data_IF_083040181833
#
_entry.id   IF_083040181833
#
_cell.length_a   1.000
_cell.length_b   1.000
_cell.length_c   1.000
_cell.angle_alpha   90.00
_cell.angle_beta   90.00
_cell.angle_gamma   90.00
#
_symmetry.space_group_name_H-M   'P 1'
#
loop_
_entity.id
_entity.type
_entity.pdbx_description
1 polymer ?
#
# COMPACT_ATOMS: atom_id res chain seq x y z
N UNK A 1 23.17 9.81 1.92
CA UNK A 1 21.92 8.64 2.65
C UNK A 1 22.86 7.84 3.22
N UNK A 2 22.16 7.51 4.38
CA UNK A 2 22.97 7.21 5.84
C UNK A 2 21.84 6.46 6.37
N UNK A 3 22.58 4.91 6.31
CA UNK A 3 22.06 3.51 6.67
C UNK A 3 21.53 3.58 8.18
N UNK A 4 20.96 3.66 9.05
CA UNK A 4 20.66 3.53 10.26
C UNK A 4 20.09 2.41 10.74
N UNK A 5 20.83 1.48 11.49
CA UNK A 5 20.32 0.50 12.27
C UNK A 5 19.26 0.10 13.37
N UNK A 6 18.33 -0.12 13.44
CA UNK A 6 17.33 -0.49 14.28
C UNK A 6 17.67 -1.49 14.94
N UNK A 7 17.59 -2.10 16.23
CA UNK A 7 17.83 -2.97 17.39
C UNK A 7 16.07 -3.72 16.84
N UNK A 8 16.53 -4.88 16.17
CA UNK A 8 15.04 -5.50 16.14
C UNK A 8 14.25 -5.98 17.27
N UNK A 9 15.21 -6.22 18.56
CA UNK A 9 14.17 -6.46 19.99
C UNK A 9 13.60 -5.38 20.50
N UNK A 10 13.97 -3.94 20.35
CA UNK A 10 13.16 -2.66 20.31
C UNK A 10 12.18 -2.60 19.71
N UNK A 11 12.24 -3.30 18.24
CA UNK A 11 10.76 -3.06 17.96
C UNK A 11 9.75 -3.94 18.15
N UNK A 12 10.32 -5.54 18.67
CA UNK A 12 9.57 -6.10 18.77
C UNK A 12 8.94 -6.13 20.32
N UNK A 13 9.62 -5.31 21.62
CA UNK A 13 8.83 -4.62 22.47
C UNK A 13 7.87 -4.07 22.24
N UNK A 14 8.21 -3.09 20.97
CA UNK A 14 7.02 -2.02 21.16
C UNK A 14 5.59 -2.66 20.20
N UNK A 15 6.02 -3.56 19.44
CA UNK A 15 4.62 -4.51 19.09
C UNK A 15 3.96 -4.98 20.21
N UNK A 16 4.36 -4.96 21.03
CA UNK A 16 3.35 -5.32 22.39
C UNK A 16 2.97 -4.51 22.69
N UNK A 17 3.00 -3.01 22.71
CA UNK A 17 1.72 -1.96 22.74
C UNK A 17 0.91 -2.10 21.80
N UNK A 18 -0.35 -1.70 22.22
CA UNK A 18 -1.42 -1.92 21.42
C UNK A 18 -1.82 -0.35 21.42
N UNK A 19 -1.88 1.03 21.06
CA UNK A 19 -1.26 1.10 19.54
C UNK A 19 0.45 0.74 19.70
N UNK A 20 1.17 0.71 19.27
CA UNK A 20 2.69 1.03 19.39
C UNK A 20 2.86 2.36 19.58
N UNK A 21 4.06 2.74 20.60
CA UNK A 21 4.33 4.14 20.53
C UNK A 21 5.31 4.80 19.87
N UNK A 22 6.45 3.68 19.80
CA UNK A 22 7.74 4.29 19.03
C UNK A 22 7.77 3.88 17.16
N UNK A 23 7.22 2.92 16.83
CA UNK A 23 7.33 2.38 15.21
C UNK A 23 5.69 2.80 15.18
N UNK A 24 5.94 2.74 13.42
CA UNK A 24 5.04 2.24 12.43
C UNK A 24 3.21 3.54 13.25
N UNK A 25 3.78 4.71 13.94
CA UNK A 25 2.68 4.98 14.43
C UNK A 25 1.77 5.54 13.06
N UNK A 26 0.64 5.68 13.41
CA UNK A 26 -0.02 6.29 11.99
C UNK A 26 -1.71 7.38 13.37
N UNK A 27 -2.08 8.41 12.34
CA UNK A 27 -3.28 9.08 12.67
C UNK A 27 -3.15 9.70 13.87
N UNK A 28 -1.91 10.94 14.36
CA UNK A 28 -2.22 11.80 15.62
C UNK A 28 -3.15 12.75 15.39
N UNK A 29 -3.95 13.06 16.62
CA UNK A 29 -4.94 14.01 16.65
C UNK A 29 -4.15 15.39 16.12
N UNK A 30 -5.56 16.32 16.13
CA UNK A 30 -4.97 17.84 15.94
C UNK A 30 -4.29 18.39 17.26
N UNK A 31 -4.62 17.75 18.27
CA UNK A 31 -3.93 17.62 20.15
C UNK A 31 -2.61 17.47 19.85
N UNK A 32 -2.17 16.63 19.12
CA UNK A 32 -0.84 15.73 19.57
C UNK A 32 0.13 16.58 18.19
N UNK A 33 -0.57 17.13 16.92
CA UNK A 33 -0.01 17.68 16.21
C UNK A 33 -0.79 18.68 14.86
N UNK A 34 -0.41 19.64 15.08
CA UNK A 34 -1.18 20.66 14.17
C UNK A 34 -0.86 21.36 13.35
N UNK A 35 -0.67 20.28 12.25
CA UNK A 35 -0.74 20.12 10.79
C UNK A 35 -2.75 19.61 10.09
N UNK A 36 -2.51 20.04 9.27
CA UNK A 36 -3.68 19.41 8.21
C UNK A 36 -4.22 17.93 7.82
N UNK A 37 -5.42 17.70 8.04
CA UNK A 37 -5.24 16.13 7.44
C UNK A 37 -5.29 16.52 5.95
N UNK A 38 -4.42 15.52 5.23
CA UNK A 38 -4.10 15.16 3.93
C UNK A 38 -5.28 14.51 3.15
N UNK A 39 -5.30 15.01 2.18
CA UNK A 39 -6.59 14.36 1.16
C UNK A 39 -6.09 12.94 0.41
N UNK A 40 -6.62 12.11 0.87
CA UNK A 40 -6.32 10.60 -0.02
C UNK A 40 -6.50 10.82 -1.69
N UNK A 41 -6.97 11.85 -2.23
CA UNK A 41 -7.31 11.57 -3.79
C UNK A 41 -6.05 11.75 -4.51
N UNK A 42 -4.91 12.30 -4.25
CA UNK A 42 -4.13 12.26 -5.34
C UNK A 42 -3.04 11.02 -4.85
N UNK A 43 -3.27 10.20 -4.45
CA UNK A 43 -2.37 8.97 -4.37
C UNK A 43 -3.37 8.00 -5.39
N UNK A 44 -4.30 7.89 -5.76
CA UNK A 44 -5.03 6.94 -5.94
C UNK A 44 -4.15 6.20 -6.58
N UNK A 45 -5.16 4.37 -6.28
CA UNK A 45 -3.75 3.39 -7.53
C UNK A 45 -4.43 3.84 -8.84
N UNK A 46 -5.67 4.09 -9.29
CA UNK A 46 -5.32 4.14 -10.88
C UNK A 46 -4.75 5.33 -11.48
N UNK A 47 -4.42 6.70 -10.75
CA UNK A 47 -3.46 7.76 -10.97
C UNK A 47 -2.26 6.48 -11.71
N UNK A 48 -1.93 6.47 -10.69
CA UNK A 48 -0.46 5.68 -10.52
C UNK A 48 -0.04 4.28 -11.45
N UNK A 49 -1.37 3.53 -11.61
CA UNK A 49 -0.93 2.03 -12.15
C UNK A 49 -0.45 2.54 -13.47
N UNK A 50 -0.97 3.25 -14.41
CA UNK A 50 -0.06 3.17 -15.56
C UNK A 50 1.77 3.23 -15.12
N UNK A 51 2.13 4.00 -14.37
CA UNK A 51 4.06 4.10 -13.68
C UNK A 51 4.58 2.87 -13.15
N UNK A 52 3.17 2.06 -12.28
CA UNK A 52 3.12 0.98 -11.34
C UNK A 52 4.07 -0.34 -12.74
N UNK A 53 2.32 -0.69 -13.77
CA UNK A 53 2.63 -1.56 -14.76
C UNK A 53 4.09 -1.30 -15.62
N UNK A 54 4.60 0.04 -15.87
CA UNK A 54 6.17 0.15 -16.90
C UNK A 54 6.83 0.12 -15.33
N UNK A 55 6.94 0.16 -14.53
CA UNK A 55 8.25 0.06 -13.87
C UNK A 55 8.25 -1.36 -13.43
N UNK A 56 7.06 -2.58 -13.33
CA UNK A 56 7.01 -4.25 -13.73
C UNK A 56 7.25 -4.63 -14.73
N UNK A 57 7.47 -4.03 -16.21
CA UNK A 57 7.19 -4.16 -17.10
C UNK A 57 6.61 -5.50 -17.76
N UNK A 58 5.20 -4.86 -17.09
CA UNK A 58 3.47 -5.54 -17.75
C UNK A 58 3.15 -4.61 -18.55
N UNK A 59 2.41 -5.42 -19.73
CA UNK A 59 1.91 -4.52 -20.66
C UNK A 59 -0.01 -4.11 -19.88
N UNK A 60 -0.12 -3.35 -19.86
CA UNK A 60 -1.43 -2.83 -19.78
C UNK A 60 -2.86 -3.47 -20.21
N UNK A 61 -2.32 -4.25 -21.18
CA UNK A 61 -3.07 -5.55 -21.56
C UNK A 61 -3.39 -7.05 -20.31
N UNK A 62 -2.49 -6.52 -19.54
CA UNK A 62 -2.72 -7.45 -18.23
C UNK A 62 -3.41 -7.02 -17.19
N UNK A 63 -4.06 -5.74 -17.16
CA UNK A 63 -4.81 -5.45 -16.12
C UNK A 63 -6.16 -5.67 -16.55
N UNK A 64 -7.09 -6.02 -15.58
CA UNK A 64 -8.64 -5.99 -15.35
C UNK A 64 -9.76 -5.09 -14.25
N UNK A 65 -10.43 -4.55 -14.80
CA UNK A 65 -10.87 -3.85 -14.10
C UNK A 65 -12.45 -4.47 -14.11
N UNK A 66 -13.21 -4.10 -13.05
CA UNK A 66 -14.53 -4.04 -12.56
C UNK A 66 -14.91 -3.33 -11.89
N UNK A 67 -15.80 -2.52 -12.22
CA UNK A 67 -17.09 -1.40 -11.86
C UNK A 67 -18.05 -1.78 -11.30
N UNK A 68 -18.28 -1.62 -10.10
CA UNK A 68 -19.41 -2.05 -9.40
C UNK A 68 -20.12 -0.67 -9.67
N UNK A 69 -21.40 -0.71 -9.27
CA UNK A 69 -22.58 0.20 -9.14
C UNK A 69 -22.41 0.44 -7.84
N UNK A 70 -23.06 1.42 -7.68
CA UNK A 70 -23.70 2.20 -5.70
C UNK A 70 -23.88 1.24 -4.97
N UNK A 71 -24.94 0.33 -5.83
CA UNK A 71 -26.26 -1.00 -5.16
C UNK A 71 -25.08 -2.32 -4.75
N UNK A 72 -24.25 -2.37 -5.92
CA UNK A 72 -23.53 -3.58 -6.30
C UNK A 72 -22.26 -3.58 -4.86
N UNK A 73 -21.82 -2.23 -4.71
CA UNK A 73 -20.80 -2.02 -3.55
C UNK A 73 -21.49 -1.95 -2.43
N UNK A 74 -22.70 -1.45 -1.95
CA UNK A 74 -23.55 -1.17 -1.21
C UNK A 74 -23.61 -2.88 -0.56
N UNK A 75 -24.13 -3.77 -0.94
CA UNK A 75 -24.48 -5.18 -0.97
C UNK A 75 -23.10 -5.53 -0.47
N UNK A 76 -22.04 -5.65 -1.00
CA UNK A 76 -20.92 -5.71 -0.56
C UNK A 76 -20.41 -5.48 1.26
N UNK A 77 -20.65 -4.23 1.43
CA UNK A 77 -20.68 -3.53 2.44
C UNK A 77 -21.81 -4.09 3.67
N UNK A 78 -23.09 -4.66 3.15
CA UNK A 78 -23.87 -5.26 4.11
C UNK A 78 -23.29 -6.93 4.67
N UNK A 79 -23.09 -7.14 3.42
CA UNK A 79 -22.58 -8.30 3.69
C UNK A 79 -21.54 -8.29 4.63
N UNK A 80 -20.19 -7.88 4.41
CA UNK A 80 -19.38 -7.75 5.21
C UNK A 80 -19.52 -7.79 6.76
N UNK A 81 -20.69 -6.76 7.27
CA UNK A 81 -20.95 -6.59 8.39
C UNK A 81 -20.60 -7.88 9.26
N UNK A 82 -21.11 -8.98 8.64
CA UNK A 82 -21.30 -10.24 9.64
C UNK A 82 -20.24 -11.23 8.78
N UNK A 83 -19.71 -11.08 7.62
CA UNK A 83 -18.61 -12.14 6.99
C UNK A 83 -17.22 -11.59 7.87
N UNK A 84 -16.65 -10.25 8.00
CA UNK A 84 -15.52 -9.98 9.01
C UNK A 84 -15.73 -10.65 10.29
N UNK A 85 -16.37 -10.88 10.68
CA UNK A 85 -16.59 -11.46 12.27
C UNK A 85 -16.68 -12.82 12.30
N UNK A 86 -17.41 -13.84 11.23
CA UNK A 86 -17.40 -15.06 10.85
C UNK A 86 -16.22 -15.70 9.90
N UNK A 87 -15.86 -14.78 9.55
CA UNK A 87 -14.52 -15.25 8.32
C UNK A 87 -15.37 -16.11 7.52
N UNK A 88 -16.85 -16.00 7.25
CA UNK A 88 -17.07 -16.59 5.79
C UNK A 88 -18.64 -15.79 5.33
N UNK A 89 -18.56 -16.43 4.00
CA UNK A 89 -19.72 -15.23 3.27
C UNK A 89 -20.95 -15.41 3.80
N UNK A 90 -21.81 -13.94 4.11
CA UNK A 90 -23.03 -14.14 5.23
C UNK A 90 -23.57 -15.02 4.35
N UNK A 91 -24.68 -15.89 4.70
CA UNK A 91 -25.82 -16.78 3.91
C UNK A 91 -27.01 -15.93 3.49
N UNK A 92 -26.97 -14.99 4.23
CA UNK A 92 -28.71 -14.56 4.67
C UNK A 92 -28.30 -13.52 3.17
N UNK A 93 -26.82 -13.31 2.49
CA UNK A 93 -26.72 -12.36 1.13
C UNK A 93 -26.28 -13.41 0.39
N UNK A 94 -26.04 -14.55 0.13
CA UNK A 94 -25.85 -15.57 -1.18
C UNK A 94 -26.54 -15.09 -1.86
N UNK A 95 -27.72 -15.35 -2.52
CA UNK A 95 -28.27 -15.65 -3.11
C UNK A 95 -28.01 -13.49 -3.79
N UNK A 96 -28.51 -12.83 -3.29
CA UNK A 96 -27.75 -11.38 -3.98
C UNK A 96 -26.79 -11.23 -4.78
N UNK A 97 -25.63 -11.69 -3.86
CA UNK A 97 -24.40 -11.42 -3.90
C UNK A 97 -24.01 -12.52 -5.29
N UNK A 98 -24.71 -13.85 -5.45
CA UNK A 98 -24.69 -14.43 -7.24
C UNK A 98 -25.68 -13.57 -7.95
N UNK A 99 -26.15 -13.07 -7.60
CA UNK A 99 -26.97 -12.93 -9.05
C UNK A 99 -26.70 -11.06 -9.32
N UNK A 100 -26.21 -10.60 -8.19
CA UNK A 100 -25.63 -9.02 -8.50
C UNK A 100 -24.24 -8.98 -8.96
N UNK A 101 -23.80 -9.46 -8.27
CA UNK A 101 -22.16 -9.59 -8.23
C UNK A 101 -21.55 -10.15 -8.89
N UNK A 102 -21.60 -11.51 -9.35
CA UNK A 102 -21.25 -12.53 -9.85
C UNK A 102 -20.91 -12.26 -11.79
N UNK A 103 -22.35 -11.60 -11.80
CA UNK A 103 -22.01 -11.18 -13.55
C UNK A 103 -21.09 -10.20 -13.18
N UNK A 104 -21.05 -9.39 -12.97
CA UNK A 104 -19.46 -8.16 -13.31
C UNK A 104 -18.54 -8.60 -12.91
N UNK A 105 -18.19 -10.09 -12.36
CA UNK A 105 -16.71 -10.35 -11.95
C UNK A 105 -16.51 -11.71 -13.39
N UNK A 106 -18.14 -12.14 -14.36
CA UNK A 106 -18.08 -13.34 -15.19
C UNK A 106 -16.73 -13.03 -16.69
N UNK A 107 -16.30 -11.71 -16.64
CA UNK A 107 -15.70 -11.58 -17.66
C UNK A 107 -14.08 -12.18 -16.99
N UNK A 108 -13.65 -11.65 -16.16
CA UNK A 108 -12.38 -12.07 -15.59
C UNK A 108 -11.74 -13.33 -15.97
N UNK A 109 -10.41 -13.35 -16.43
CA UNK A 109 -9.21 -14.29 -16.75
C UNK A 109 -8.56 -14.45 -15.73
N UNK A 110 -8.94 -15.37 -15.77
CA UNK A 110 -7.47 -16.27 -14.29
C UNK A 110 -6.70 -17.01 -14.77
N UNK A 111 -5.49 -16.55 -14.82
CA UNK A 111 -4.09 -17.13 -15.38
C UNK A 111 -3.76 -18.51 -14.35
N UNK A 112 -3.00 -18.71 -14.59
CA UNK A 112 -2.40 -19.81 -13.58
C UNK A 112 -1.61 -19.86 -12.41
N UNK A 113 -1.03 -18.12 -12.69
CA UNK A 113 -0.61 -17.72 -11.46
C UNK A 113 -1.48 -17.34 -10.39
N UNK A 114 -2.98 -17.16 -10.81
CA UNK A 114 -4.13 -16.43 -10.41
C UNK A 114 -3.83 -14.71 -10.30
N UNK A 115 -4.93 -14.18 -9.74
CA UNK A 115 -5.04 -12.78 -9.38
C UNK A 115 -4.50 -12.16 -8.00
N UNK A 116 -3.47 -10.84 -7.93
CA UNK A 116 -3.73 -10.03 -7.34
C UNK A 116 -4.68 -9.07 -7.46
N UNK A 117 -5.17 -8.74 -6.37
CA UNK A 117 -7.11 -7.75 -6.47
C UNK A 117 -6.39 -6.37 -5.40
N UNK A 118 -7.08 -5.31 -6.45
CA UNK A 118 -6.73 -4.33 -5.25
C UNK A 118 -8.18 -3.45 -5.40
N UNK A 119 -8.65 -2.29 -4.44
CA UNK A 119 -9.20 -1.35 -4.82
C UNK A 119 -8.54 0.20 -4.27
N UNK A 120 -9.17 1.12 -4.70
CA UNK A 120 -8.42 2.07 -4.87
C UNK A 120 -7.83 2.80 -3.84
N UNK A 121 -8.04 2.58 -2.27
CA UNK A 121 -7.87 3.20 -1.82
C UNK A 121 -6.85 1.56 -0.64
N UNK A 122 -6.93 0.68 -1.02
CA UNK A 122 -6.41 -0.64 -0.53
C UNK A 122 -6.71 -2.10 -0.86
N UNK A 123 -5.30 -2.59 -0.88
CA UNK A 123 -5.31 -3.84 -1.29
C UNK A 123 -5.82 -4.74 0.55
N UNK A 124 -7.00 -5.80 -0.03
CA UNK A 124 -7.57 -6.64 1.21
C UNK A 124 -6.81 -7.89 1.44
N UNK A 125 -5.56 -7.56 2.15
CA UNK A 125 -4.54 -8.82 2.68
C UNK A 125 -5.21 -8.95 4.01
N UNK A 126 -6.23 -8.73 4.44
CA UNK A 126 -6.73 -8.62 5.73
C UNK A 126 -7.82 -10.00 5.33
N UNK A 127 -8.38 -10.06 4.52
CA UNK A 127 -9.37 -11.04 3.99
C UNK A 127 -9.32 -12.41 3.83
N UNK A 128 -9.97 -13.11 4.20
CA UNK A 128 -9.67 -14.71 4.72
C UNK A 128 -8.99 -14.89 2.79
N UNK A 129 -9.07 -16.15 2.92
CA UNK A 129 -8.12 -17.16 1.76
C UNK A 129 -8.99 -18.38 2.30
N UNK A 130 -9.54 -18.96 1.00
CA UNK A 130 -9.83 -20.54 0.74
C UNK A 130 -9.06 -21.05 1.23
N UNK A 131 -7.94 -21.14 0.64
CA UNK A 131 -6.56 -21.67 0.65
C UNK A 131 -5.59 -21.17 1.51
N UNK A 132 -5.23 -22.00 3.26
CA UNK A 132 -4.83 -20.74 4.14
C UNK A 132 -3.16 -21.18 3.14
N UNK A 133 -2.52 -19.61 3.58
CA UNK A 133 -1.70 -19.03 3.12
C UNK A 133 -1.04 -19.26 1.54
N UNK A 134 -2.30 -18.86 0.81
CA UNK A 134 -2.61 -18.63 -0.55
C UNK A 134 -2.85 -17.37 -0.85
N UNK A 135 -2.10 -16.44 -1.25
CA UNK A 135 -2.21 -15.00 -1.69
C UNK A 135 -2.93 -14.46 -2.69
N UNK A 136 -3.13 -15.36 -3.79
CA UNK A 136 -3.27 -15.49 -5.19
C UNK A 136 -5.14 -16.30 -5.43
N UNK A 137 -5.55 -15.47 -5.85
CA UNK A 137 -7.19 -15.59 -6.37
C UNK A 137 -7.03 -16.42 -7.68
N UNK A 138 -7.81 -17.55 -7.72
CA UNK A 138 -7.95 -18.42 -8.72
C UNK A 138 -9.56 -18.27 -8.73
N UNK A 139 -10.65 -18.15 -8.44
CA UNK A 139 -11.63 -18.14 -8.84
C UNK A 139 -12.46 -16.62 -8.44
N UNK A 140 -13.95 -17.00 -8.70
CA UNK A 140 -14.81 -15.34 -8.11
C UNK A 140 -15.43 -15.74 -6.94
N UNK A 141 -15.30 -17.46 -6.39
CA UNK A 141 -15.22 -17.33 -4.49
C UNK A 141 -14.25 -16.93 -4.14
N UNK A 142 -13.08 -17.07 -4.45
CA UNK A 142 -12.01 -16.24 -3.65
C UNK A 142 -12.00 -15.06 -3.49
N UNK A 143 -12.25 -14.61 -4.71
CA UNK A 143 -12.74 -12.90 -4.60
C UNK A 143 -13.62 -12.48 -3.53
N UNK A 144 -14.94 -13.03 -3.83
CA UNK A 144 -15.68 -12.55 -3.03
C UNK A 144 -15.71 -13.15 -1.14
N UNK A 145 -15.19 -14.15 -1.31
CA UNK A 145 -14.47 -13.90 0.48
C UNK A 145 -13.40 -13.25 0.86
N UNK A 146 -12.63 -12.81 -0.36
CA UNK A 146 -11.37 -12.14 0.54
C UNK A 146 -12.68 -10.34 0.65
N UNK A 147 -12.98 -10.30 -0.17
CA UNK A 147 -13.82 -8.75 -0.46
C UNK A 147 -15.06 -8.86 0.90
N UNK A 148 -15.67 -9.40 1.36
CA UNK A 148 -16.52 -9.45 2.11
C UNK A 148 -16.07 -9.68 3.78
N UNK A 149 -14.84 -10.60 3.45
CA UNK A 149 -14.35 -10.42 5.07
C UNK A 149 -13.03 -9.79 5.06
N UNK A 150 -13.05 -8.39 4.23
CA UNK A 150 -11.69 -7.52 4.86
C UNK A 150 -12.10 -6.50 5.26
N UNK A 151 -12.34 -5.68 6.28
CA UNK A 151 -12.16 -4.93 7.17
C UNK A 151 -11.83 -3.17 5.96
N UNK A 152 -10.78 -4.25 5.49
CA UNK A 152 -10.23 -2.84 4.62
C UNK A 152 -10.83 -2.32 3.27
N UNK A 153 -11.24 -3.07 2.59
CA UNK A 153 -11.95 -3.57 1.84
C UNK A 153 -13.58 -2.72 2.01
N UNK A 154 -14.27 -2.98 2.90
CA UNK A 154 -15.32 -2.55 3.37
C UNK A 154 -15.53 -1.26 3.53
N UNK A 155 -14.50 -0.19 4.39
CA UNK A 155 -13.91 0.82 4.82
C UNK A 155 -13.76 1.75 3.29
N UNK A 156 -12.60 0.60 2.51
CA UNK A 156 -12.39 1.94 1.17
C UNK A 156 -14.23 1.98 0.53
N UNK A 157 -14.87 0.67 0.37
CA UNK A 157 -15.73 0.90 -0.38
C UNK A 157 -17.37 2.12 0.17
N UNK A 158 -17.39 1.63 1.82
CA UNK A 158 -17.80 2.91 2.28
C UNK A 158 -17.26 4.23 2.18
N UNK A 159 -16.35 4.47 1.97
CA UNK A 159 -15.46 6.17 1.51
C UNK A 159 -16.00 6.72 -0.06
N UNK A 160 -16.07 5.60 -0.82
CA UNK A 160 -16.38 5.58 -2.20
C UNK A 160 -17.95 5.82 -2.24
N UNK A 161 -18.63 4.83 -1.35
CA UNK A 161 -20.26 5.43 -1.02
C UNK A 161 -20.58 7.00 -1.05
N UNK A 162 -20.01 6.79 0.33
CA UNK A 162 -19.93 8.28 0.61
C UNK A 162 -19.44 9.82 0.25
N UNK A 163 -18.59 9.65 -0.85
CA UNK A 163 -17.71 10.48 -1.72
C UNK A 163 -18.83 10.56 -2.57
N UNK A 164 -19.96 10.06 -2.50
CA UNK A 164 -21.08 9.69 -4.29
C UNK A 164 -20.08 9.43 -5.08
N UNK A 165 -19.37 8.43 -5.23
CA UNK A 165 -18.55 8.11 -6.45
C UNK A 165 -19.64 6.92 -7.04
N UNK A 166 -19.55 7.24 -8.51
CA UNK A 166 -20.26 6.80 -9.80
C UNK A 166 -20.17 5.02 -9.66
N UNK A 167 -19.25 4.71 -9.59
CA UNK A 167 -18.77 3.45 -9.52
C UNK A 167 -17.49 2.62 -8.17
N UNK A 168 -17.08 1.95 -7.89
CA UNK A 168 -16.26 1.34 -6.78
C UNK A 168 -15.61 0.24 -7.98
N UNK A 169 -14.11 1.11 -8.30
CA UNK A 169 -13.53 -0.27 -9.22
C UNK A 169 -12.64 -1.18 -8.13
N UNK A 170 -12.91 -2.16 -8.98
CA UNK A 170 -11.86 -3.06 -8.54
C UNK A 170 -10.74 -3.74 -9.76
N UNK A 171 -9.34 -3.45 -9.47
CA UNK A 171 -8.57 -3.47 -10.43
C UNK A 171 -7.46 -5.09 -10.03
N UNK A 172 -7.59 -5.62 -11.26
CA UNK A 172 -7.00 -6.90 -10.73
C UNK A 172 -5.41 -6.94 -12.20
N UNK A 173 -4.52 -7.57 -11.04
CA UNK A 173 -3.19 -7.68 -11.82
C UNK A 173 -2.75 -9.34 -11.81
N UNK A 174 -2.09 -10.09 -12.84
CA UNK A 174 -1.60 -11.70 -12.53
C UNK A 174 -0.66 -11.58 -11.13
N UNK A 175 -0.90 -12.15 -10.68
CA UNK A 175 -0.52 -12.40 -8.95
C UNK A 175 1.19 -12.62 -9.52
N UNK A 176 2.17 -12.11 -8.43
CA UNK A 176 3.34 -12.05 -8.98
C UNK A 176 4.18 -12.48 -7.29
N UNK A 177 4.35 -13.57 -6.92
CA UNK A 177 5.33 -14.21 -5.91
C UNK A 177 5.92 -13.70 -5.55
N UNK A 178 6.61 -12.94 -6.27
CA UNK A 178 8.33 -12.50 -6.07
C UNK A 178 8.01 -11.11 -5.27
N UNK A 179 6.76 -10.27 -4.91
CA UNK A 179 6.30 -9.77 -4.47
C UNK A 179 6.05 -9.07 -3.08
N UNK A 180 7.06 -10.33 -2.30
CA UNK A 180 6.93 -10.39 -0.88
C UNK A 180 7.16 -8.98 -0.56
N UNK A 181 6.06 -8.52 0.66
CA UNK A 181 6.70 -7.33 1.76
C UNK A 181 7.97 -7.19 2.14
N UNK A 182 8.39 -8.78 2.62
CA UNK A 182 9.70 -8.77 2.92
C UNK A 182 10.95 -8.10 2.36
N UNK A 183 10.97 -7.42 1.49
CA UNK A 183 11.99 -6.87 0.00
C UNK A 183 11.64 -5.32 -0.40
N UNK A 184 10.48 -4.95 0.68
CA UNK A 184 9.57 -3.94 0.45
C UNK A 184 9.96 -2.57 1.21
N UNK A 185 10.16 -1.47 0.49
CA UNK A 185 10.61 -0.32 1.53
C UNK A 185 9.52 0.82 0.99
N UNK A 186 9.59 1.43 2.07
CA UNK A 186 8.77 3.15 2.24
C UNK A 186 9.56 3.98 1.97
N UNK A 187 9.31 4.68 0.96
CA UNK A 187 9.59 5.78 0.45
C UNK A 187 9.42 7.09 0.98
N UNK A 188 9.78 7.97 1.32
CA UNK A 188 9.15 9.04 2.05
C UNK A 188 9.54 10.59 1.46
N UNK A 189 9.06 11.11 0.94
CA UNK A 189 9.02 12.49 0.06
C UNK A 189 8.56 13.46 0.90
N UNK A 190 9.15 14.58 1.38
CA UNK A 190 8.63 15.85 1.95
C UNK A 190 7.64 16.79 1.02
N UNK A 191 6.88 16.87 1.88
CA UNK A 191 5.63 18.86 1.37
C UNK A 191 6.65 20.04 0.07
N UNK A 192 5.70 20.03 -0.44
CA UNK A 192 6.37 20.96 -1.09
C UNK A 192 7.89 20.78 -2.22
N UNK A 193 8.55 20.48 -1.96
CA UNK A 193 9.91 20.14 -2.66
C UNK A 193 9.91 18.16 -3.49
N UNK A 194 8.64 17.40 -2.54
CA UNK A 194 8.50 16.04 -3.02
C UNK A 194 10.21 15.73 -2.93
N UNK A 195 11.12 16.15 -2.58
CA UNK A 195 12.06 15.62 -1.97
C UNK A 195 12.71 14.18 -1.11
N UNK A 196 12.95 13.05 -1.54
CA UNK A 196 13.05 12.04 -0.52
C UNK A 196 14.04 12.32 0.41
N UNK A 197 13.38 11.92 1.71
CA UNK A 197 13.73 12.93 3.05
C UNK A 197 14.54 11.04 3.72
N UNK A 198 13.45 10.05 3.26
CA UNK A 198 13.80 8.78 4.52
C UNK A 198 13.23 7.77 3.73
N UNK A 199 13.92 6.26 4.18
CA UNK A 199 13.79 4.88 3.61
C UNK A 199 13.57 4.29 4.84
N UNK A 200 12.59 3.56 4.88
CA UNK A 200 11.85 2.18 5.82
C UNK A 200 11.83 1.21 5.13
N UNK A 201 12.56 0.06 5.85
CA UNK A 201 12.19 -1.61 4.93
C UNK A 201 10.75 -1.01 5.61
N UNK A 202 9.63 -1.98 4.66
CA UNK A 202 8.31 -1.83 4.88
C UNK A 202 7.49 -3.01 6.03
N UNK A 203 7.97 -4.17 6.12
CA UNK A 203 7.91 -4.78 7.33
C UNK A 203 8.67 -4.47 8.60
N UNK A 204 8.57 -3.38 9.05
CA UNK A 204 8.81 -2.97 10.06
C UNK A 204 9.36 -4.10 11.61
N UNK A 205 8.22 -4.75 11.24
CA UNK A 205 7.52 -5.86 12.70
C UNK A 205 8.75 -7.24 12.43
N UNK A 206 9.87 -7.17 11.49
CA UNK A 206 10.34 -8.60 11.15
C UNK A 206 11.61 -8.17 11.30
N UNK A 207 12.71 -8.89 11.38
CA UNK A 207 13.80 -8.58 10.94
C UNK A 207 14.14 -8.46 9.37
N UNK A 208 14.93 -7.63 9.21
CA UNK A 208 15.28 -6.90 7.86
C UNK A 208 15.86 -8.49 6.89
N UNK A 209 15.68 -8.44 5.75
CA UNK A 209 15.82 -9.23 4.71
C UNK A 209 17.15 -9.48 4.46
N UNK A 210 18.15 -8.68 4.77
CA UNK A 210 19.62 -9.04 4.80
C UNK A 210 20.43 -8.68 6.03
N UNK A 211 19.86 -8.64 6.62
CA UNK A 211 20.20 -8.30 8.54
C UNK A 211 21.24 -9.30 8.82
N UNK A 212 21.46 -10.68 8.08
CA UNK A 212 22.62 -11.55 8.34
C UNK A 212 23.67 -11.54 7.44
N UNK A 213 23.81 -10.41 6.87
CA UNK A 213 24.98 -10.02 5.28
C UNK A 213 26.08 -8.97 6.58
N UNK A 214 27.46 -9.55 5.90
CA UNK A 214 28.46 -8.64 5.88
C UNK A 214 28.10 -7.06 6.03
N UNK A 215 28.44 -6.32 6.69
CA UNK A 215 28.51 -4.94 6.77
C UNK A 215 28.83 -4.34 5.11
N UNK A 216 30.29 -5.17 4.59
CA UNK A 216 30.03 -4.31 2.95
C UNK A 216 29.24 -5.30 1.82
N UNK A 217 28.83 -6.38 2.11
CA UNK A 217 27.78 -6.84 1.41
C UNK A 217 26.65 -5.98 1.27
N UNK A 218 26.12 -5.65 3.09
CA UNK A 218 24.81 -4.88 3.05
C UNK A 218 24.94 -3.43 2.57
N UNK A 219 25.97 -2.54 2.71
CA UNK A 219 26.26 -1.13 1.95
C UNK A 219 26.20 -1.16 0.48
N UNK A 220 26.22 -2.59 0.33
CA UNK A 220 26.18 -2.91 -1.33
C UNK A 220 24.59 -2.98 -1.98
N UNK A 221 23.78 -3.74 -1.31
CA UNK A 221 22.91 -4.16 -0.99
C UNK A 221 21.55 -2.57 -0.99
N UNK A 222 21.91 -1.81 0.27
CA UNK A 222 21.26 -0.53 0.29
C UNK A 222 21.75 0.49 -0.79
N UNK A 223 22.80 0.80 -1.68
CA UNK A 223 22.95 1.62 -2.19
C UNK A 223 22.37 1.08 -3.95
N UNK A 224 22.11 -0.38 -4.14
CA UNK A 224 21.80 -0.78 -4.87
C UNK A 224 20.32 -0.43 -4.82
N UNK A 225 19.63 -0.68 -4.19
CA UNK A 225 17.76 -0.55 -3.61
C UNK A 225 17.84 1.13 -3.46
N UNK A 226 18.76 2.05 -2.98
CA UNK A 226 18.63 3.64 -3.12
C UNK A 226 18.61 4.34 -4.51
N UNK A 227 19.84 3.53 -5.37
CA UNK A 227 19.49 3.80 -6.85
C UNK A 227 18.47 3.66 -7.48
N UNK A 228 17.74 2.59 -7.32
CA UNK A 228 16.69 2.25 -7.99
C UNK A 228 15.30 2.76 -6.97
N UNK A 229 15.31 3.18 -5.80
CA UNK A 229 14.49 4.10 -5.16
C UNK A 229 14.52 5.72 -5.98
N UNK A 230 15.90 6.23 -6.13
CA UNK A 230 15.70 7.54 -7.33
C UNK A 230 15.86 6.92 -8.46
N UNK A 231 15.64 6.07 -9.35
CA UNK A 231 15.01 5.84 -10.29
C UNK A 231 13.67 5.70 -10.72
N UNK A 232 12.75 5.33 -9.94
CA UNK A 232 11.28 5.46 -9.60
C UNK A 232 11.06 6.75 -8.68
N UNK A 233 11.31 7.60 -7.67
CA UNK A 233 11.11 8.68 -7.70
C UNK A 233 11.59 9.87 -8.94
N UNK A 234 12.47 9.61 -9.42
CA UNK A 234 12.70 10.52 -11.08
C UNK A 234 11.33 10.34 -12.09
N UNK A 235 11.10 9.14 -12.12
CA UNK A 235 9.73 8.55 -12.95
C UNK A 235 8.17 9.56 -12.24
N UNK A 236 8.03 9.36 -11.01
CA UNK A 236 7.05 9.85 -10.35
C UNK A 236 7.06 11.42 -10.15
N UNK A 237 8.39 12.04 -10.51
CA UNK A 237 8.40 13.46 -10.56
C UNK A 237 8.47 13.70 -11.94
N UNK A 238 8.47 12.45 -12.89
CA UNK A 238 8.06 13.23 -14.87
C UNK A 238 6.97 12.68 -15.48
N UNK A 239 6.13 11.94 -14.12
CA UNK A 239 4.33 12.09 -14.43
C UNK A 239 3.73 12.91 -14.19
N UNK A 240 4.11 13.73 -13.04
CA UNK A 240 3.44 14.99 -12.86
C UNK A 240 3.11 15.98 -14.09
N UNK A 241 2.02 16.21 -13.91
CA UNK A 241 1.35 17.50 -14.81
C UNK A 241 1.35 18.67 -13.93
N UNK A 242 2.03 19.86 -14.26
CA UNK A 242 1.87 20.90 -13.38
C UNK A 242 0.24 21.59 -13.13
N UNK A 243 -0.20 21.01 -14.60
CA UNK A 243 -1.85 21.67 -14.73
C UNK A 243 -2.31 20.87 -13.94
N UNK A 244 -2.42 19.45 -13.41
CA UNK A 244 -3.21 18.77 -12.77
C UNK A 244 -3.35 19.55 -11.22
N UNK A 245 -4.33 19.73 -10.79
CA UNK A 245 -4.42 20.10 -9.20
C UNK A 245 -4.03 19.25 -8.26
N UNK A 246 -4.69 17.69 -8.93
CA UNK A 246 -4.49 16.66 -7.90
C UNK A 246 -2.82 16.28 -7.80
N UNK A 247 -2.23 16.53 -9.00
CA UNK A 247 -0.47 16.70 -9.07
C UNK A 247 0.15 17.54 -8.43
N UNK A 248 -0.12 18.71 -7.95
CA UNK A 248 0.25 19.77 -7.33
C UNK A 248 -0.05 19.80 -5.41
N UNK A 249 -1.84 18.96 -5.32
CA UNK A 249 -1.83 18.53 -4.23
C UNK A 249 -0.83 17.91 -3.61
N UNK A 250 -0.29 16.30 -4.55
CA UNK A 250 0.44 15.47 -4.24
C UNK A 250 1.38 16.54 -3.79
N UNK A 251 2.48 17.07 -4.31
CA UNK A 251 3.78 17.98 -3.71
C UNK A 251 3.46 18.78 -2.86
N UNK A 252 2.16 19.72 -2.80
CA UNK A 252 2.08 20.19 -1.61
C UNK A 252 2.05 19.70 -0.08
N UNK A 253 1.38 18.39 -0.71
CA UNK A 253 1.15 17.98 1.08
C UNK A 253 2.43 16.54 1.44
N UNK A 254 3.06 16.36 0.31
CA UNK A 254 3.80 15.07 0.29
C UNK A 254 3.53 13.80 0.16
N UNK A 255 4.06 12.95 -0.44
CA UNK A 255 3.85 11.78 -0.40
C UNK A 255 4.96 10.42 -0.08
N UNK A 256 4.11 9.50 0.07
CA UNK A 256 5.16 8.33 0.03
C UNK A 256 5.00 7.30 -0.48
N UNK A 257 5.93 6.35 -0.92
CA UNK A 257 5.85 5.39 -2.21
C UNK A 257 6.49 4.18 -1.64
N UNK A 258 5.64 3.17 -2.31
CA UNK A 258 6.12 1.40 -1.44
C UNK A 258 7.25 1.05 -3.08
N UNK A 259 7.97 0.56 -2.96
CA UNK A 259 9.34 0.28 -3.84
C UNK A 259 9.44 -1.29 -3.28
N UNK A 260 9.27 -2.32 -4.08
CA UNK A 260 9.87 -3.67 -3.94
C UNK A 260 11.27 -4.11 -4.89
N UNK A 261 12.32 -4.55 -4.28
CA UNK A 261 13.32 -4.80 -4.55
C UNK A 261 13.81 -6.06 -4.90
N UNK A 262 13.62 -6.39 -5.76
CA UNK A 262 13.93 -7.81 -6.61
C UNK A 262 15.60 -8.18 -6.46
N UNK A 263 15.74 -9.11 -6.07
CA UNK A 263 17.50 -9.38 -5.78
C UNK A 263 17.63 -10.10 -7.10
N UNK A 264 16.76 -10.85 -7.61
CA UNK A 264 17.53 -11.68 -8.83
C UNK A 264 18.10 -10.86 -10.28
N UNK A 265 16.82 -9.91 -10.34
CA UNK A 265 17.57 -8.48 -11.23
C UNK A 265 17.97 -7.40 -10.90
N UNK A 266 18.49 -7.25 -9.81
CA UNK A 266 18.94 -6.20 -8.93
C UNK A 266 17.80 -5.47 -9.57
N UNK A 267 16.67 -4.89 -9.51
CA UNK A 267 15.81 -3.46 -10.11
C UNK A 267 14.59 -3.72 -8.46
N UNK A 268 14.09 -2.11 -9.26
CA UNK A 268 13.33 -1.70 -8.43
C UNK A 268 12.37 -1.49 -8.71
N UNK A 269 10.84 -1.88 -8.22
CA UNK A 269 9.77 -1.78 -8.97
C UNK A 269 8.77 -0.98 -8.22
N UNK A 270 8.17 -0.36 -8.61
CA UNK A 270 7.06 0.77 -7.93
C UNK A 270 5.78 -0.01 -7.33
N UNK A 271 5.44 -0.61 -6.39
CA UNK A 271 4.28 -1.45 -5.90
C UNK A 271 2.83 -0.10 -5.66
N UNK A 272 2.88 1.30 -4.46
CA UNK A 272 1.94 2.02 -5.00
C UNK A 272 2.37 3.14 -4.37
N UNK A 273 1.89 4.33 -4.40
CA UNK A 273 1.43 5.59 -3.50
C UNK A 273 0.77 5.59 -2.56
N UNK A 274 1.03 5.88 -0.94
CA UNK A 274 0.41 6.35 -0.24
C UNK A 274 0.63 7.70 0.49
N UNK A 275 -0.53 8.03 1.20
CA UNK A 275 -0.93 9.21 2.29
C UNK A 275 0.15 9.59 2.86
N UNK A 276 1.02 10.62 2.91
CA UNK A 276 1.71 11.45 3.95
C UNK A 276 1.20 11.93 4.78
N UNK A 277 2.12 11.76 5.91
CA UNK A 277 2.18 13.02 7.31
C UNK A 277 1.64 12.30 8.37
N UNK A 278 1.56 12.79 9.47
CA UNK A 278 0.94 12.41 10.78
C UNK A 278 -0.18 12.26 10.91
N UNK A 279 -1.09 13.02 10.39
CA UNK A 279 -2.56 12.79 10.27
C UNK A 279 -3.61 12.09 9.28
N UNK A 280 -2.75 11.28 8.62
CA UNK A 280 -2.71 10.42 7.89
C UNK A 280 -3.35 8.92 8.52
N UNK A 281 -3.98 8.13 7.99
CA UNK A 281 -3.79 6.18 8.32
C UNK A 281 -3.01 5.77 7.41
N UNK A 282 -1.66 6.46 7.16
CA UNK A 282 -0.62 5.90 6.68
C UNK A 282 0.45 5.62 7.92
N UNK A 283 0.58 4.11 7.82
CA UNK A 283 1.93 3.72 8.88
C UNK A 283 3.62 4.10 8.38
N UNK A 284 3.84 4.36 9.80
CA UNK A 284 5.14 5.49 9.88
C UNK A 284 6.44 4.74 9.37
N UNK A 285 6.25 3.18 9.76
CA UNK A 285 7.36 1.61 9.69
C UNK A 285 8.08 1.56 10.59
N UNK A 286 9.38 2.32 10.39
CA UNK A 286 10.99 2.09 11.54
C UNK A 286 10.97 3.95 11.77
N UNK A 287 9.35 4.72 11.38
CA UNK A 287 9.93 5.90 11.91
C UNK A 287 8.79 6.35 12.68
N UNK A 288 8.68 7.37 13.64
CA UNK A 288 7.62 7.92 14.12
C UNK A 288 7.32 9.36 13.95
N UNK A 289 6.13 9.29 13.52
CA UNK A 289 5.49 10.46 12.42
C UNK A 289 5.60 11.54 13.33
N UNK A 290 5.57 12.09 15.06
CA UNK A 290 6.16 13.15 15.63
C UNK A 290 7.59 13.30 15.89
N UNK A 291 8.17 12.13 16.34
CA UNK A 291 9.73 12.33 16.89
C UNK A 291 10.62 12.26 15.83
N UNK A 292 10.34 12.00 14.75
CA UNK A 292 11.07 12.29 13.44
C UNK A 292 10.56 12.90 12.30
N UNK A 293 9.54 14.12 12.77
CA UNK A 293 8.62 14.96 11.84
C UNK A 293 9.74 15.86 11.42
N UNK A 294 10.83 16.30 11.99
CA UNK A 294 11.71 17.25 11.17
C UNK A 294 12.54 16.65 9.96
N UNK A 295 12.77 15.36 10.19
CA UNK A 295 13.40 13.97 9.08
C UNK A 295 12.42 14.56 7.58
N UNK A 296 11.29 13.69 8.37
CA UNK A 296 10.31 13.68 7.40
C UNK A 296 9.81 14.62 6.40
N UNK A 297 9.80 15.79 7.57
CA UNK A 297 8.81 17.08 6.12
C UNK A 297 10.22 17.78 5.76
N UNK A 298 11.48 17.11 5.65
CA UNK A 298 12.82 17.69 5.24
C UNK A 298 13.36 19.50 5.82
N UNK A 299 13.25 19.23 6.95
CA UNK A 299 13.99 20.64 7.64
C UNK A 299 15.41 19.62 8.07
N UNK A 300 15.72 18.32 7.28
CA UNK A 300 17.00 17.56 7.51
C UNK A 300 17.62 17.70 6.12
N UNK A 301 19.10 17.40 6.37
CA UNK A 301 19.80 17.56 5.20
C UNK A 301 20.31 16.03 4.60
N UNK A 302 20.09 15.44 5.78
CA UNK A 302 20.49 14.10 5.48
C UNK A 302 19.85 13.16 5.53
N UNK A 303 19.46 12.10 4.42
CA UNK A 303 18.55 11.05 4.78
C UNK A 303 18.51 9.98 5.03
N UNK A 304 17.73 9.39 5.45
CA UNK A 304 18.05 8.15 6.88
C UNK A 304 17.80 6.72 5.89
N UNK A 305 18.04 5.89 5.92
CA UNK A 305 17.66 4.44 5.40
C UNK A 305 17.49 3.73 6.73
N UNK A 306 16.28 3.50 7.52
CA UNK A 306 16.64 2.78 8.57
C UNK A 306 15.94 0.98 8.00
N UNK A 307 16.39 0.02 8.67
CA UNK A 307 16.26 -1.08 8.43
C UNK A 307 17.02 -2.01 10.05
N UNK A 308 16.16 -3.07 10.39
CA UNK A 308 16.14 -3.90 11.55
C UNK A 308 17.25 -4.63 11.35
N UNK A 309 18.20 -4.57 12.83
CA UNK A 309 19.69 -5.80 12.83
C UNK A 309 18.69 -6.50 13.97
#
# INVERSE_FOLDING_TARGET
MKLVRINYTDVAADCQNTPSSKFNTCFHSIDEIDLPRPSEAPYSFARWLPLILRTRNLDAAAVQTVCLSPSQAKLLVDAAAGSIITGELNRAYKEDIHEEIVPALSALHFPAEGLFMRLDGCSPKDGRRRVPGRLSLHSIDDILLCLTTSQRARNDMLKSLESHSATVEITFLPFDDRMASKREYRVYCSPGKGAITAVSQYCWHKPWAYSGLKTEAMSMVVDTIWEGIKGIHQQILADLDANSELDNLLLKQGYSFDVFYDEESETSELVELNVFGARSGCGSCLFHWIQDLALLYGDEQEVEFRATW
#
